data_IF_378831577867
#
_entry.id   IF_378831577867
#
_cell.length_a   1.000
_cell.length_b   1.000
_cell.length_c   1.000
_cell.angle_alpha   90.00
_cell.angle_beta   90.00
_cell.angle_gamma   90.00
#
_symmetry.space_group_name_H-M   'P 1'
#
loop_
_entity.id
_entity.type
_entity.pdbx_description
1 polymer ?
#
# COMPACT_ATOMS: atom_id res chain seq x y z
N UNK A 1 -4.80 11.37 9.52
CA UNK A 1 -5.60 11.92 11.10
C UNK A 1 -5.93 10.61 12.10
N UNK A 2 -6.01 9.31 11.97
CA UNK A 2 -5.82 8.10 12.35
C UNK A 2 -4.29 7.67 12.57
N UNK A 3 -3.73 7.80 11.73
CA UNK A 3 -2.02 7.65 11.88
C UNK A 3 -0.91 9.21 12.65
N UNK A 4 -1.76 9.42 13.28
CA UNK A 4 -1.91 11.17 14.51
C UNK A 4 -2.11 10.33 15.69
N UNK A 5 -2.93 9.71 16.53
CA UNK A 5 -3.37 9.49 17.63
C UNK A 5 -2.47 8.24 18.52
N UNK A 6 -2.80 8.43 19.11
CA UNK A 6 -1.88 7.93 20.61
C UNK A 6 -1.86 5.99 20.21
N UNK A 7 -2.59 5.50 19.82
CA UNK A 7 -3.33 4.03 18.95
C UNK A 7 -2.35 3.96 17.77
N UNK A 8 -2.12 5.13 16.80
CA UNK A 8 -1.40 5.25 15.84
C UNK A 8 -0.18 5.23 15.67
N UNK A 9 0.40 5.82 16.76
CA UNK A 9 1.75 6.01 17.48
C UNK A 9 2.00 4.42 17.91
N UNK A 10 1.30 4.03 18.72
CA UNK A 10 1.83 2.49 19.07
C UNK A 10 1.84 1.66 18.33
N UNK A 11 1.04 1.75 16.92
CA UNK A 11 0.65 0.82 16.08
C UNK A 11 2.42 0.70 15.06
N UNK A 12 2.84 2.09 14.80
CA UNK A 12 4.00 2.86 14.33
C UNK A 12 5.39 2.13 15.04
N UNK A 13 5.05 2.39 16.34
CA UNK A 13 6.27 2.17 17.44
C UNK A 13 6.41 0.27 17.06
N UNK A 14 5.75 -0.19 17.47
CA UNK A 14 5.38 -1.76 17.37
C UNK A 14 5.83 -1.98 15.90
N UNK A 15 5.71 -1.43 14.57
CA UNK A 15 6.18 -2.16 13.69
C UNK A 15 7.85 -1.90 13.50
N UNK A 16 8.54 -0.80 14.16
CA UNK A 16 10.24 -0.23 14.38
C UNK A 16 10.58 -1.05 14.90
N UNK A 17 9.78 -1.44 16.30
CA UNK A 17 10.58 -2.15 17.21
C UNK A 17 9.74 -2.88 17.98
N UNK A 18 9.18 -4.33 18.26
CA UNK A 18 8.50 -4.78 19.10
C UNK A 18 9.30 -4.98 20.47
N UNK A 19 10.25 -4.92 20.62
CA UNK A 19 11.17 -5.26 22.22
C UNK A 19 11.12 -4.13 22.71
N UNK A 20 10.80 -2.92 22.29
CA UNK A 20 10.66 -1.69 23.12
C UNK A 20 9.45 -0.96 23.30
N UNK A 21 8.34 -1.61 22.63
CA UNK A 21 7.18 -1.13 22.58
C UNK A 21 6.60 -1.86 23.75
N UNK A 22 7.07 -2.94 23.68
CA UNK A 22 6.64 -3.58 24.81
C UNK A 22 6.99 -3.68 26.57
N UNK A 23 8.40 -2.89 26.63
CA UNK A 23 8.94 -2.28 27.70
C UNK A 23 8.63 -1.24 27.99
N UNK A 24 8.08 -0.22 26.87
CA UNK A 24 6.96 1.25 27.02
C UNK A 24 5.63 1.05 27.44
N UNK A 25 5.15 -0.64 27.75
CA UNK A 25 3.97 -0.65 28.33
C UNK A 25 2.57 -1.12 27.58
N UNK A 26 3.01 -0.70 26.19
CA UNK A 26 2.23 -0.96 24.99
C UNK A 26 2.19 -2.46 24.35
N UNK A 27 0.75 -2.98 24.51
CA UNK A 27 0.23 -4.59 24.34
C UNK A 27 0.83 -4.83 22.85
N UNK A 28 2.06 -5.33 22.25
CA UNK A 28 2.52 -5.24 20.87
C UNK A 28 1.68 -6.20 20.21
N UNK A 29 0.69 -7.35 20.73
CA UNK A 29 0.14 -8.70 20.40
C UNK A 29 -1.13 -7.81 19.93
N UNK A 30 -1.94 -7.23 20.77
CA UNK A 30 -3.30 -6.53 20.59
C UNK A 30 -2.91 -5.35 19.17
N UNK A 31 -1.76 -4.44 19.39
CA UNK A 31 -1.66 -3.60 18.30
C UNK A 31 -1.27 -4.07 16.91
N UNK A 32 -0.15 -5.23 16.99
CA UNK A 32 0.27 -6.59 16.01
C UNK A 32 -1.70 -7.13 15.10
N UNK A 33 -2.02 -7.58 16.05
CA UNK A 33 -3.53 -8.48 15.27
C UNK A 33 -4.30 -7.35 14.89
N UNK A 34 -4.60 -6.37 15.68
CA UNK A 34 -5.20 -4.81 14.97
C UNK A 34 -4.96 -4.39 13.35
N UNK A 35 -3.72 -4.43 13.51
CA UNK A 35 -2.79 -3.60 12.29
C UNK A 35 -3.14 -4.83 11.08
N UNK A 36 -3.04 -6.01 11.43
CA UNK A 36 -3.25 -7.41 10.50
C UNK A 36 -4.53 -7.16 10.10
N UNK A 37 -5.77 -7.41 11.09
CA UNK A 37 -7.20 -7.77 10.38
C UNK A 37 -7.58 -6.53 9.82
N UNK A 38 -6.79 -5.15 10.15
CA UNK A 38 -6.93 -4.28 9.15
C UNK A 38 -6.58 -4.40 7.66
N UNK A 39 -5.53 -4.71 7.95
CA UNK A 39 -4.35 -4.95 6.29
C UNK A 39 -5.04 -6.01 5.76
N UNK A 40 -5.27 -6.87 6.15
CA UNK A 40 -5.85 -7.85 5.67
C UNK A 40 -7.54 -7.56 4.99
N UNK A 41 -8.44 -7.03 6.09
CA UNK A 41 -9.79 -7.18 5.83
C UNK A 41 -9.94 -5.93 4.82
N UNK A 42 -9.11 -4.40 3.98
CA UNK A 42 -9.22 -4.05 3.09
C UNK A 42 -8.45 -5.16 1.83
N UNK A 43 -7.87 -5.38 1.84
CA UNK A 43 -6.85 -6.82 0.85
C UNK A 43 -8.50 -7.65 0.51
N UNK A 44 -8.68 -7.99 1.25
CA UNK A 44 -10.32 -8.84 0.96
C UNK A 44 -11.33 -8.39 0.64
N UNK A 45 -11.69 -6.93 0.92
CA UNK A 45 -12.72 -6.30 0.02
C UNK A 45 -12.52 -5.74 -1.12
N UNK A 46 -11.51 -4.82 -1.22
CA UNK A 46 -10.65 -4.96 -2.67
C UNK A 46 -10.92 -5.92 -3.51
N UNK A 47 -9.99 -6.90 -3.41
CA UNK A 47 -10.01 -8.46 -3.92
C UNK A 47 -11.17 -8.78 -4.48
N UNK A 48 -12.42 -8.73 -3.30
CA UNK A 48 -14.21 -8.63 -3.70
C UNK A 48 -14.55 -8.08 -4.33
N UNK A 49 -14.41 -6.82 -4.68
CA UNK A 49 -15.25 -6.04 -5.34
C UNK A 49 -14.61 -6.39 -6.54
N UNK A 50 -12.95 -6.72 -7.19
CA UNK A 50 -12.20 -6.89 -8.18
C UNK A 50 -12.67 -8.04 -8.82
N UNK A 51 -13.17 -9.13 -8.07
CA UNK A 51 -13.61 -10.55 -8.46
C UNK A 51 -15.11 -10.12 -9.21
N UNK A 52 -15.85 -9.55 -8.29
CA UNK A 52 -17.79 -9.02 -9.09
C UNK A 52 -17.21 -8.03 -10.31
N UNK A 53 -16.26 -7.18 -10.45
CA UNK A 53 -16.06 -6.51 -11.43
C UNK A 53 -15.68 -7.37 -12.90
N UNK A 54 -14.70 -8.43 -12.44
CA UNK A 54 -14.29 -9.09 -13.47
C UNK A 54 -15.07 -10.48 -14.12
N UNK A 55 -16.12 -10.57 -13.04
CA UNK A 55 -17.67 -11.98 -13.08
C UNK A 55 -17.00 -13.42 -12.92
N UNK A 56 -15.02 -13.54 -12.67
CA UNK A 56 -14.50 -14.61 -12.61
C UNK A 56 -13.56 -14.33 -11.72
N UNK A 57 -13.25 -15.63 -10.63
CA UNK A 57 -11.87 -15.32 -9.78
C UNK A 57 -11.36 -16.59 -9.90
N UNK A 58 -9.82 -16.43 -10.05
CA UNK A 58 -8.78 -17.21 -10.66
C UNK A 58 -7.68 -16.80 -9.42
N UNK A 59 -6.92 -17.95 -9.32
CA UNK A 59 -6.00 -17.72 -8.19
C UNK A 59 -4.49 -17.03 -8.68
N UNK A 60 -4.54 -17.24 -10.06
CA UNK A 60 -3.93 -16.26 -10.65
C UNK A 60 -3.99 -15.07 -10.94
N UNK A 61 -5.01 -14.56 -10.70
CA UNK A 61 -5.27 -13.41 -10.61
C UNK A 61 -5.28 -12.34 -9.12
N UNK A 62 -4.65 -13.11 -8.16
CA UNK A 62 -4.14 -12.67 -7.12
C UNK A 62 -2.43 -12.18 -7.17
N UNK A 63 -1.85 -13.56 -8.13
CA UNK A 63 -1.13 -13.29 -8.12
C UNK A 63 -0.28 -11.92 -8.99
N UNK A 64 -1.25 -11.47 -10.38
CA UNK A 64 -0.71 -10.40 -10.82
C UNK A 64 -1.36 -9.34 -10.13
N UNK A 65 -2.21 -8.98 -9.22
CA UNK A 65 -2.60 -7.87 -8.74
C UNK A 65 -1.60 -7.29 -7.51
N UNK A 66 -0.59 -8.59 -7.09
CA UNK A 66 0.47 -8.37 -6.30
C UNK A 66 1.44 -7.39 -7.52
N UNK A 67 1.81 -8.27 -8.33
CA UNK A 67 3.01 -7.94 -9.35
C UNK A 67 2.35 -6.27 -10.04
N UNK A 68 1.47 -6.30 -10.34
CA UNK A 68 1.19 -4.94 -10.78
C UNK A 68 0.83 -4.14 -9.84
N UNK A 69 0.72 -4.31 -8.46
CA UNK A 69 0.64 -3.04 -7.07
C UNK A 69 2.07 -3.12 -6.60
N UNK A 70 3.03 -3.96 -6.48
CA UNK A 70 4.62 -3.33 -6.18
C UNK A 70 4.94 -2.67 -7.51
N UNK A 71 5.24 -3.04 -8.85
CA UNK A 71 5.38 -2.26 -9.90
C UNK A 71 4.91 -0.50 -9.69
N UNK A 72 3.40 -0.46 -9.86
CA UNK A 72 3.26 0.42 -9.47
C UNK A 72 3.96 1.84 -8.13
N UNK A 73 3.94 0.90 -6.69
CA UNK A 73 4.56 1.46 -6.15
C UNK A 73 5.87 1.95 -6.12
N UNK A 74 6.42 0.98 -7.07
CA UNK A 74 8.05 1.03 -7.20
C UNK A 74 7.80 2.54 -8.57
N UNK A 75 7.08 2.21 -9.54
CA UNK A 75 7.43 3.32 -10.37
C UNK A 75 7.11 5.25 -9.86
N UNK A 76 5.79 5.07 -9.07
CA UNK A 76 5.55 6.07 -7.98
C UNK A 76 6.54 6.52 -7.08
N UNK A 77 7.61 5.85 -6.29
CA UNK A 77 8.51 5.86 -5.68
C UNK A 77 9.73 6.31 -6.46
N UNK A 78 9.97 6.42 -7.80
CA UNK A 78 11.17 6.78 -8.68
C UNK A 78 10.66 7.91 -8.92
N UNK A 79 9.71 8.63 -9.41
CA UNK A 79 9.24 9.37 -9.54
C UNK A 79 9.09 10.93 -8.85
N UNK A 80 8.38 10.17 -7.61
CA UNK A 80 8.38 11.40 -6.78
C UNK A 80 9.05 11.64 -5.24
N UNK A 81 10.25 10.08 -5.55
CA UNK A 81 11.25 9.86 -4.03
C UNK A 81 12.06 11.08 -4.28
N UNK A 82 12.29 11.84 -4.86
CA UNK A 82 13.21 13.00 -4.69
C UNK A 82 13.32 14.21 -4.59
N UNK A 83 11.35 14.44 -4.54
CA UNK A 83 10.87 15.93 -3.71
C UNK A 83 10.23 15.70 -2.70
N UNK A 84 10.02 14.24 -1.86
CA UNK A 84 10.04 13.98 -0.64
C UNK A 84 10.82 14.14 0.59
N UNK A 85 12.00 14.30 0.58
CA UNK A 85 13.15 14.31 1.54
C UNK A 85 13.00 15.71 2.30
N UNK A 86 12.11 16.49 1.85
CA UNK A 86 12.19 18.06 2.79
C UNK A 86 10.88 18.26 3.68
N UNK A 87 9.61 17.94 3.76
CA UNK A 87 9.20 18.19 4.17
C UNK A 87 7.43 17.24 5.03
N UNK A 88 7.41 17.34 6.02
CA UNK A 88 6.61 16.30 7.29
C UNK A 88 4.91 16.09 6.88
N UNK A 89 4.97 16.66 5.64
CA UNK A 89 3.65 16.21 5.00
C UNK A 89 3.21 15.04 4.27
N UNK A 90 4.12 13.74 5.01
CA UNK A 90 4.88 12.43 4.12
C UNK A 90 3.52 11.88 3.82
N UNK A 91 2.93 11.38 4.40
CA UNK A 91 1.83 10.52 4.20
C UNK A 91 0.80 10.69 3.35
N UNK A 92 0.03 12.06 3.49
CA UNK A 92 -0.88 11.99 2.33
C UNK A 92 -0.03 12.59 0.95
N UNK A 93 0.98 12.79 1.29
CA UNK A 93 1.38 12.93 -0.68
C UNK A 93 2.25 11.67 -0.91
N UNK A 94 2.60 10.70 -0.06
CA UNK A 94 3.01 9.32 -0.55
C UNK A 94 1.79 8.56 -1.31
N UNK A 95 0.65 8.69 -0.72
CA UNK A 95 -0.87 8.44 -1.09
C UNK A 95 -1.04 8.95 -2.54
N UNK A 96 -0.70 10.10 -2.56
CA UNK A 96 -0.95 10.43 -4.14
C UNK A 96 0.34 10.36 -5.01
N UNK A 97 1.29 10.44 -4.30
CA UNK A 97 2.61 9.28 -5.43
C UNK A 97 2.03 8.03 -5.61
N UNK A 98 1.56 7.27 -5.37
CA UNK A 98 1.46 6.14 -5.56
C UNK A 98 0.32 6.26 -6.60
N UNK A 99 -1.23 6.91 -6.20
CA UNK A 99 -2.02 7.03 -7.16
C UNK A 99 -1.70 7.55 -8.79
N UNK A 100 -0.72 8.66 -8.31
CA UNK A 100 -0.16 9.18 -9.80
C UNK A 100 1.14 7.78 -10.41
N UNK A 101 1.10 7.06 -9.68
CA UNK A 101 2.32 6.04 -10.25
C UNK A 101 1.51 5.00 -10.73
N UNK A 102 0.40 4.67 -10.01
CA UNK A 102 -0.43 3.87 -10.85
C UNK A 102 -0.86 4.09 -12.10
N UNK A 103 -1.38 5.57 -12.28
CA UNK A 103 -2.52 6.02 -13.74
C UNK A 103 -1.34 6.33 -14.43
N UNK A 104 0.05 6.51 -14.21
CA UNK A 104 1.29 6.87 -15.25
C UNK A 104 1.58 4.98 -15.51
N UNK A 105 1.45 3.37 -14.48
CA UNK A 105 1.39 2.69 -15.15
C UNK A 105 0.86 1.96 -16.46
N UNK A 106 -0.49 2.36 -16.08
CA UNK A 106 -2.07 1.85 -17.13
C UNK A 106 -1.53 3.16 -18.26
N UNK A 107 -0.88 3.83 -18.31
CA UNK A 107 -0.57 5.09 -19.75
C UNK A 107 1.01 4.08 -20.29
N UNK A 108 1.55 3.55 -19.50
CA UNK A 108 3.17 2.87 -20.30
C UNK A 108 2.43 1.96 -20.76
N UNK A 109 1.65 1.14 -19.84
CA UNK A 109 0.79 -0.05 -20.84
C UNK A 109 0.02 0.18 -21.54
N UNK A 110 -0.65 1.25 -21.52
CA UNK A 110 -1.78 1.30 -22.70
C UNK A 110 -0.82 1.89 -23.72
N UNK A 111 0.42 2.34 -23.98
CA UNK A 111 0.97 2.94 -24.94
C UNK A 111 1.77 1.95 -25.53
N UNK A 112 2.46 1.34 -24.82
CA UNK A 112 2.87 0.03 -25.26
C UNK A 112 2.43 -0.95 -25.58
N UNK A 113 0.84 -1.60 -25.63
CA UNK A 113 -0.07 -2.17 -26.47
C UNK A 113 -0.13 -1.53 -27.46
N UNK A 114 -0.41 0.07 -27.92
CA UNK A 114 -0.89 0.64 -28.77
C UNK A 114 0.33 0.47 -29.81
N UNK A 115 1.94 0.30 -29.35
CA UNK A 115 2.65 0.15 -30.14
C UNK A 115 3.00 -0.64 -30.26
N UNK A 116 2.20 -2.02 -30.11
CA UNK A 116 2.27 -3.30 -30.87
C UNK A 116 3.46 -4.51 -30.43
N UNK A 117 4.33 -3.30 -29.51
CA UNK A 117 5.80 -4.14 -29.36
C UNK A 117 5.20 -5.87 -28.71
N UNK A 118 5.65 -7.00 -29.35
CA UNK A 118 5.11 -8.13 -28.77
C UNK A 118 5.98 -8.02 -27.12
#
# INVERSE_FOLDING_TARGET
WYFGTEQGHAIRATGCNRQMARAQGINTDFHTVLALMISNGLVGLSGGLYAQYQGAADVNMGRGAIVIGLAAVIIGDVLFGKMCAGKKIAFAYTLLSVIAGAILYYLVLSVVLWLKFP
#
